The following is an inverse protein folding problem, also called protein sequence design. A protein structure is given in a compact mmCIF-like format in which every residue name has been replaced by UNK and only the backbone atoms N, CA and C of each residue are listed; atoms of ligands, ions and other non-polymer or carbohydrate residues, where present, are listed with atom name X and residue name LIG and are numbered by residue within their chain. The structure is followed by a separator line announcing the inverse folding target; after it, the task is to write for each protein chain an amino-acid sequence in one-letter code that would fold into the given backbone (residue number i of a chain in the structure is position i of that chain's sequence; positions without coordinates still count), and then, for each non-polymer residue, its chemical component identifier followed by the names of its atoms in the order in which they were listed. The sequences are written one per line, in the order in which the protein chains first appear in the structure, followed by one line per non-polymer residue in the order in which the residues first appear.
data_IF_903989143580
#
_entry.id   IF_903989143580
#
_cell.length_a   1.000
_cell.length_b   1.000
_cell.length_c   1.000
_cell.angle_alpha   90.00
_cell.angle_beta   90.00
_cell.angle_gamma   90.00
#
_symmetry.space_group_name_H-M   'P 1'
#
loop_
_entity.id
_entity.type
_entity.pdbx_description
1 polymer ?
#
# COMPACT_ATOMS: atom_id res chain seq x y z
N UNK A 1 -9.28 -6.70 -13.21
CA UNK A 1 -10.31 -6.46 -12.85
C UNK A 1 -11.56 -6.82 -13.56
N UNK A 2 -12.56 -7.01 -13.03
CA UNK A 2 -13.41 -7.64 -13.90
C UNK A 2 -13.74 -6.60 -15.31
N UNK A 3 -14.25 -7.02 -16.62
CA UNK A 3 -14.45 -6.22 -17.83
C UNK A 3 -15.81 -6.65 -17.92
N UNK A 4 -17.16 -5.63 -17.65
CA UNK A 4 -18.67 -5.77 -17.94
C UNK A 4 -18.61 -5.91 -19.63
N UNK A 5 -18.03 -5.86 -20.40
CA UNK A 5 -18.23 -5.92 -21.68
C UNK A 5 -17.83 -7.54 -22.40
N UNK A 6 -16.47 -7.48 -21.72
CA UNK A 6 -16.05 -8.94 -22.02
C UNK A 6 -16.89 -10.29 -21.12
N UNK A 7 -17.38 -9.60 -20.01
CA UNK A 7 -17.92 -10.51 -19.12
C UNK A 7 -17.20 -11.70 -18.59
N UNK A 8 -15.92 -11.26 -17.95
CA UNK A 8 -14.54 -12.00 -17.50
C UNK A 8 -13.71 -10.99 -16.93
N UNK A 9 -12.65 -11.70 -16.07
CA UNK A 9 -11.24 -10.99 -15.72
C UNK A 9 -10.67 -10.86 -16.46
N UNK A 10 -10.13 -9.67 -17.11
CA UNK A 10 -8.87 -9.71 -18.19
C UNK A 10 -8.26 -8.47 -17.67
N UNK A 11 -7.05 -8.93 -18.08
CA UNK A 11 -5.95 -8.00 -17.93
C UNK A 11 -6.13 -6.10 -18.18
N UNK A 12 -5.45 -5.46 -17.42
CA UNK A 12 -5.89 -3.57 -17.42
C UNK A 12 -4.84 -2.42 -17.93
N UNK A 13 -4.50 -2.27 -18.26
CA UNK A 13 -3.13 -0.98 -18.56
C UNK A 13 -4.20 0.26 -18.24
N UNK A 14 -2.79 1.00 -17.87
CA UNK A 14 -2.84 2.59 -17.47
C UNK A 14 -3.75 2.40 -16.38
N UNK A 15 -3.43 1.42 -15.34
CA UNK A 15 -3.98 1.92 -14.20
C UNK A 15 -3.66 2.81 -12.82
N UNK A 16 -4.86 3.83 -13.22
CA UNK A 16 -4.59 5.09 -11.92
C UNK A 16 -5.72 4.99 -10.91
N UNK A 17 -5.11 5.21 -9.75
CA UNK A 17 -5.98 5.60 -8.47
C UNK A 17 -6.66 6.68 -7.97
N UNK A 18 -7.47 6.37 -7.88
CA UNK A 18 -8.19 8.03 -7.61
C UNK A 18 -9.27 8.10 -6.12
N UNK A 19 -9.65 8.73 -5.69
CA UNK A 19 -10.65 8.61 -4.54
C UNK A 19 -12.40 9.04 -4.59
N UNK A 20 -12.68 8.21 -4.82
CA UNK A 20 -14.36 8.53 -5.04
C UNK A 20 -15.35 9.40 -3.76
N UNK A 21 -16.48 9.87 -4.65
CA UNK A 21 -17.33 10.74 -3.80
C UNK A 21 -17.67 10.53 -2.45
N UNK A 22 -17.57 9.28 -1.91
CA UNK A 22 -17.85 8.72 -0.74
C UNK A 22 -16.54 8.62 -0.05
N UNK A 23 -15.28 9.22 -0.37
CA UNK A 23 -14.02 8.84 0.19
C UNK A 23 -13.56 7.27 0.05
N UNK A 24 -13.56 6.58 -0.79
CA UNK A 24 -13.53 5.43 -1.13
C UNK A 24 -12.08 5.64 -1.97
N UNK A 25 -10.74 5.08 -1.76
CA UNK A 25 -10.03 4.57 -2.59
C UNK A 25 -10.82 3.64 -3.94
N UNK A 26 -10.70 4.13 -5.24
CA UNK A 26 -10.62 3.37 -6.42
C UNK A 26 -9.82 2.97 -7.32
N UNK A 27 -9.58 2.04 -8.25
CA UNK A 27 -8.95 2.20 -9.30
C UNK A 27 -9.55 2.07 -10.79
N UNK A 28 -8.93 2.98 -12.10
CA UNK A 28 -9.56 3.00 -13.38
C UNK A 28 -8.32 2.07 -13.96
N UNK A 29 -9.06 2.06 -14.99
CA UNK A 29 -8.32 1.32 -16.40
C UNK A 29 -8.63 0.84 -17.50
N UNK A 30 -7.64 0.29 -18.34
CA UNK A 30 -8.46 0.03 -19.47
C UNK A 30 -8.31 -1.59 -19.83
N UNK A 31 -9.67 -2.10 -20.20
CA UNK A 31 -9.17 -3.78 -20.53
C UNK A 31 -8.63 -3.62 -21.77
N UNK A 32 -7.21 -4.61 -21.53
CA UNK A 32 -6.57 -4.99 -22.94
C UNK A 32 -7.25 -5.63 -23.92
N UNK A 33 -8.09 -6.25 -23.73
CA UNK A 33 -8.92 -6.92 -24.76
C UNK A 33 -9.97 -6.05 -25.89
N UNK A 34 -10.68 -5.35 -24.90
CA UNK A 34 -11.79 -4.49 -25.61
C UNK A 34 -11.59 -2.87 -25.59
N UNK A 35 -10.72 -2.68 -24.97
CA UNK A 35 -10.44 -0.93 -24.69
C UNK A 35 -11.64 -0.70 -23.61
N UNK A 36 -12.50 -1.30 -22.73
CA UNK A 36 -13.36 -0.45 -22.00
C UNK A 36 -12.80 0.23 -20.87
N UNK A 37 -13.24 1.23 -20.86
CA UNK A 37 -13.04 1.42 -19.18
C UNK A 37 -13.12 0.62 -18.33
N UNK A 38 -12.45 0.05 -16.73
CA UNK A 38 -12.69 -0.70 -15.95
C UNK A 38 -13.08 -0.05 -14.99
N UNK A 39 -13.60 0.12 -13.58
CA UNK A 39 -13.07 0.64 -12.18
C UNK A 39 -13.38 -0.14 -10.52
N UNK A 40 -12.98 -0.56 -10.42
CA UNK A 40 -13.39 -1.14 -8.67
C UNK A 40 -12.75 -0.52 -7.68
N UNK A 41 -13.45 -0.69 -6.69
CA UNK A 41 -12.92 -0.10 -5.43
C UNK A 41 -11.99 -0.82 -4.99
N UNK A 42 -10.83 -0.20 -4.24
CA UNK A 42 -9.67 -0.91 -4.12
C UNK A 42 -10.00 -1.98 -2.57
N UNK A 43 -9.66 -2.67 -3.04
CA UNK A 43 -9.36 -3.70 -1.46
C UNK A 43 -8.48 -3.97 -0.86
N UNK A 44 -8.34 -2.79 0.34
CA UNK A 44 -7.49 -2.84 1.81
C UNK A 44 -7.36 -4.01 2.51
N UNK A 45 -6.41 -5.16 1.65
CA UNK A 45 -5.52 -6.01 2.64
C UNK A 45 -6.45 -7.33 3.01
N UNK A 46 -6.24 -8.60 2.52
CA UNK A 46 -6.72 -9.83 2.90
C UNK A 46 -5.97 -10.85 3.87
N UNK A 47 -5.12 -10.27 4.53
CA UNK A 47 -4.32 -11.26 5.78
C UNK A 47 -4.71 -11.12 6.63
N UNK A 48 -4.57 -12.27 7.19
CA UNK A 48 -5.37 -12.13 9.38
C UNK A 48 -4.67 -10.98 9.67
N UNK A 49 -3.42 -10.94 9.45
CA UNK A 49 -2.45 -9.65 10.33
C UNK A 49 -3.56 -8.29 10.07
N UNK A 50 -3.77 -8.17 8.19
CA UNK A 50 -4.71 -7.33 8.09
C UNK A 50 -5.72 -6.77 8.74
N UNK A 51 -6.66 -8.05 9.06
CA UNK A 51 -7.88 -8.35 9.50
C UNK A 51 -8.36 -7.63 10.58
N UNK A 52 -6.81 -8.09 11.51
CA UNK A 52 -6.91 -7.15 13.08
C UNK A 52 -6.85 -6.41 12.63
N UNK A 53 -5.81 -5.53 12.07
CA UNK A 53 -5.20 -4.26 11.79
C UNK A 53 -6.53 -3.33 11.22
N UNK A 54 -7.18 -4.15 9.95
CA UNK A 54 -8.46 -2.90 10.15
C UNK A 54 -9.63 -3.30 10.88
N UNK A 55 -9.92 -4.28 11.48
CA UNK A 55 -10.63 -4.07 12.81
C UNK A 55 -10.19 -2.78 13.59
N UNK A 56 -9.15 -2.38 13.64
CA UNK A 56 -9.09 -1.48 15.02
C UNK A 56 -9.93 -0.35 14.49
N UNK A 57 -10.45 0.42 15.57
CA UNK A 57 -10.85 1.78 15.20
C UNK A 57 -9.77 2.98 15.30
N UNK A 58 -8.80 2.98 14.88
CA UNK A 58 -7.52 3.82 15.06
C UNK A 58 -6.38 3.60 14.19
N UNK A 59 -6.01 3.87 13.78
CA UNK A 59 -4.22 4.02 13.03
C UNK A 59 -3.68 3.83 13.80
N UNK A 60 -2.53 2.93 13.78
CA UNK A 60 -1.25 2.63 14.42
C UNK A 60 -0.23 3.62 13.73
N UNK A 61 0.65 4.41 14.03
CA UNK A 61 1.60 4.82 13.37
C UNK A 61 2.31 5.21 14.43
N UNK A 62 4.11 5.11 13.73
CA UNK A 62 4.95 5.79 14.70
C UNK A 62 4.73 6.97 15.45
N UNK A 63 5.53 7.37 16.56
CA UNK A 63 4.63 8.77 17.12
C UNK A 63 4.82 10.24 16.43
N UNK A 64 3.69 10.88 16.13
CA UNK A 64 4.05 12.12 14.94
C UNK A 64 3.98 11.55 13.72
N UNK A 65 3.96 10.44 13.27
CA UNK A 65 4.06 10.01 11.21
C UNK A 65 2.57 9.65 11.02
N UNK A 66 2.24 10.05 9.49
CA UNK A 66 0.87 10.08 9.16
C UNK A 66 0.91 8.86 8.17
N UNK A 67 1.83 8.23 7.71
CA UNK A 67 1.81 6.96 7.32
C UNK A 67 2.46 5.73 7.50
N UNK A 68 3.31 5.89 8.45
CA UNK A 68 4.29 5.05 9.10
C UNK A 68 3.68 3.88 10.16
N UNK A 69 2.97 2.94 9.33
CA UNK A 69 2.17 2.28 10.43
C UNK A 69 1.03 1.22 10.45
N UNK A 70 0.66 0.23 10.32
CA UNK A 70 -0.69 -0.34 10.30
C UNK A 70 -1.93 0.46 10.01
N UNK A 71 -2.62 0.01 9.31
CA UNK A 71 -4.28 0.59 8.80
C UNK A 71 -4.28 2.02 8.61
N UNK A 72 -3.31 2.43 7.96
CA UNK A 72 -3.30 4.00 7.33
C UNK A 72 -4.47 3.95 6.53
N UNK A 73 -5.36 4.87 6.34
CA UNK A 73 -6.68 5.32 5.68
C UNK A 73 -5.97 6.37 4.89
N UNK A 74 -5.71 5.51 3.66
CA UNK A 74 -5.18 6.80 2.67
C UNK A 74 -6.36 7.24 2.00
N UNK A 75 -7.92 6.68 2.55
CA UNK A 75 -9.67 7.72 1.63
C UNK A 75 -9.36 8.79 2.89
N UNK A 76 -9.09 8.66 3.60
CA UNK A 76 -8.61 9.95 4.80
C UNK A 76 -7.98 10.86 4.31
N UNK A 77 -6.41 10.39 4.58
CA UNK A 77 -5.13 11.31 4.17
C UNK A 77 -4.97 11.66 3.04
N UNK A 78 -5.50 11.30 1.84
CA UNK A 78 -5.14 11.83 0.65
C UNK A 78 -6.17 12.40 -0.33
N UNK A 79 -6.06 13.24 -1.28
CA UNK A 79 -6.21 14.10 -2.05
C UNK A 79 -6.91 13.05 -3.08
N UNK A 80 -7.64 13.65 -4.07
CA UNK A 80 -8.37 12.96 -5.52
C UNK A 80 -7.37 12.59 -6.55
N UNK A 81 -6.25 13.22 -6.09
CA UNK A 81 -4.87 13.23 -7.12
C UNK A 81 -3.86 12.18 -6.24
N UNK A 82 -4.22 12.09 -5.42
CA UNK A 82 -3.25 11.09 -4.44
C UNK A 82 -2.16 11.74 -3.81
N UNK A 83 -2.38 13.05 -3.62
CA UNK A 83 -1.15 13.66 -3.07
C UNK A 83 -1.58 13.63 -1.43
N UNK A 84 -0.87 13.99 -0.56
CA UNK A 84 -1.18 14.16 1.17
C UNK A 84 -2.17 15.24 0.94
N UNK A 85 -2.93 15.44 1.89
CA UNK A 85 -3.75 16.62 2.46
C UNK A 85 -2.77 17.44 3.00
N UNK A 86 -3.17 18.84 3.07
CA UNK A 86 -2.21 19.22 4.38
C UNK A 86 -1.94 19.10 5.50
N UNK A 87 -2.98 18.63 6.20
CA UNK A 87 -2.55 18.00 7.57
C UNK A 87 -2.57 16.56 7.82
N UNK A 88 -1.79 16.07 6.69
CA UNK A 88 -1.35 14.84 6.85
C UNK A 88 -0.11 14.18 5.74
N UNK A 89 0.47 15.57 5.40
CA UNK A 89 2.25 15.55 4.87
C UNK A 89 2.71 14.29 5.69
N UNK A 90 3.58 14.05 5.00
CA UNK A 90 5.00 12.93 5.30
C UNK A 90 5.58 14.25 6.54
N UNK A 91 5.71 13.30 7.33
CA UNK A 91 6.19 14.54 8.56
C UNK A 91 7.99 14.38 8.41
N UNK A 92 8.98 13.50 7.66
CA UNK A 92 10.05 13.23 7.66
C UNK A 92 10.30 12.41 6.20
N UNK A 93 11.28 11.85 5.74
CA UNK A 93 11.63 10.84 4.87
C UNK A 93 11.34 9.66 5.11
N UNK A 94 11.22 9.06 6.42
CA UNK A 94 10.68 7.99 6.82
C UNK A 94 9.40 7.36 6.35
N UNK A 95 8.71 8.59 6.77
CA UNK A 95 7.58 8.78 6.70
C UNK A 95 7.02 8.80 5.10
N UNK A 96 8.09 9.78 4.60
CA UNK A 96 7.43 9.97 2.97
C UNK A 96 7.40 8.27 2.25
N UNK A 97 8.91 7.72 2.60
CA UNK A 97 9.11 6.26 2.21
C UNK A 97 7.39 5.48 2.21
N UNK A 98 6.98 5.32 3.35
CA UNK A 98 5.86 5.05 3.96
C UNK A 98 4.68 5.12 3.41
N UNK A 99 4.60 6.15 2.87
CA UNK A 99 3.10 6.74 1.93
C UNK A 99 3.61 6.36 0.88
N UNK A 100 5.15 6.25 -0.19
CA UNK A 100 4.46 5.54 -0.99
C UNK A 100 4.68 4.15 -1.16
N UNK A 101 5.00 3.67 -0.26
CA UNK A 101 4.52 2.25 -0.52
C UNK A 101 3.27 1.77 0.35
N UNK A 102 2.54 2.41 1.06
CA UNK A 102 0.85 2.19 1.24
C UNK A 102 0.41 2.82 -0.35
N UNK A 103 0.86 3.72 -1.13
CA UNK A 103 0.18 3.80 -2.75
C UNK A 103 0.59 2.45 -3.41
N UNK A 104 1.36 2.04 -3.28
CA UNK A 104 2.08 0.77 -4.15
C UNK A 104 1.10 -0.44 -3.65
N UNK A 105 1.14 -0.36 -2.51
CA UNK A 105 0.26 -1.80 -1.50
C UNK A 105 -1.18 -1.22 -2.51
N UNK A 106 -1.77 -0.36 -2.11
CA UNK A 106 -3.31 0.11 -3.06
C UNK A 106 -3.31 -0.28 -4.14
N UNK A 107 -2.15 0.06 -4.84
CA UNK A 107 -2.22 -0.36 -6.50
C UNK A 107 -2.31 -1.53 -7.09
N UNK A 108 -1.43 -2.35 -6.01
CA UNK A 108 -1.29 -3.55 -6.15
C UNK A 108 -1.94 -4.85 -5.14
N UNK A 109 -2.60 -5.38 -5.64
CA UNK A 109 -3.44 -6.77 -5.09
C UNK A 109 -2.84 -7.70 -4.47
N UNK A 110 -2.14 -8.61 -5.63
CA UNK A 110 -1.46 -9.76 -5.60
C UNK A 110 -0.54 -9.41 -4.34
N UNK A 111 0.19 -10.86 -3.76
CA UNK A 111 1.32 -10.48 -2.54
C UNK A 111 2.10 -10.80 -3.04
N UNK A 112 2.68 -11.31 -4.33
CA UNK A 112 4.39 -11.31 -4.89
C UNK A 112 4.65 -9.38 -5.12
N UNK A 113 3.88 -9.56 -5.76
CA UNK A 113 4.41 -8.24 -6.39
C UNK A 113 4.17 -7.58 -5.13
N UNK A 114 3.64 -7.27 -3.91
CA UNK A 114 3.26 -6.39 -2.91
C UNK A 114 4.87 -6.60 -1.80
N UNK A 115 5.44 -7.88 -1.59
CA UNK A 115 6.65 -8.39 -1.73
C UNK A 115 7.74 -8.44 -2.07
N UNK A 116 7.55 -8.52 -3.44
CA UNK A 116 9.04 -8.56 -4.33
C UNK A 116 8.62 -7.10 -4.57
N UNK A 117 8.02 -6.29 -4.28
CA UNK A 117 8.17 -4.55 -5.16
C UNK A 117 7.95 -4.04 -4.52
N UNK A 118 6.64 -3.35 -3.55
CA UNK A 118 6.58 -2.54 -3.03
C UNK A 118 7.05 -2.98 -1.21
N UNK A 119 7.55 -4.10 -1.20
CA UNK A 119 8.29 -3.86 0.51
C UNK A 119 9.91 -3.90 -0.20
N UNK A 120 10.53 -3.83 -1.10
CA UNK A 120 11.74 -3.84 -1.49
C UNK A 120 12.01 -2.29 -1.67
N UNK A 121 11.49 -1.81 -2.44
CA UNK A 121 10.85 -0.33 -2.72
C UNK A 121 11.06 0.43 -1.69
N UNK A 122 10.27 0.14 -0.64
CA UNK A 122 10.57 0.91 0.67
C UNK A 122 11.91 0.74 1.19
N UNK A 123 12.19 -0.76 1.15
CA UNK A 123 14.16 -0.66 1.83
C UNK A 123 14.75 0.27 1.05
N UNK A 124 14.66 0.19 0.10
CA UNK A 124 15.53 1.03 -1.32
C UNK A 124 15.53 2.43 -1.10
N UNK A 125 14.12 3.18 -0.89
CA UNK A 125 13.58 4.16 -0.08
C UNK A 125 14.64 4.42 0.85
N UNK A 126 14.73 3.98 1.95
CA UNK A 126 14.81 3.85 3.57
C UNK A 126 16.41 3.70 3.27
N UNK A 127 17.20 2.74 2.46
CA UNK A 127 18.21 3.24 2.49
C UNK A 127 19.15 4.32 1.51
N UNK A 128 18.63 4.97 0.91
CA UNK A 128 18.72 6.53 0.13
C UNK A 128 18.61 7.37 0.90
N UNK A 129 18.11 7.18 2.31
CA UNK A 129 18.45 8.58 3.30
C UNK A 129 19.79 8.57 3.46
N UNK A 130 20.40 9.39 2.57
CA UNK A 130 22.16 10.08 3.25
C UNK A 130 21.71 10.96 4.47
N UNK A 131 22.49 10.83 5.26
CA UNK A 131 22.41 11.72 6.24
C UNK A 131 21.40 12.06 7.59
N UNK A 132 20.62 10.89 7.60
CA UNK A 132 19.88 10.84 8.71
C UNK A 132 19.69 11.61 9.94
N UNK A 133 18.67 12.53 10.45
CA UNK A 133 18.75 12.74 11.42
C UNK A 133 18.81 11.57 12.56
N UNK A 134 18.83 11.76 13.51
CA UNK A 134 19.07 10.92 14.98
C UNK A 134 17.64 10.01 14.86
N UNK A 135 16.47 10.88 15.09
CA UNK A 135 14.91 10.56 15.08
C UNK A 135 14.42 9.62 13.75
N UNK A 136 15.23 9.88 12.28
CA UNK A 136 15.28 9.14 11.14
C UNK A 136 15.92 7.88 11.42
N UNK A 137 17.11 7.78 11.92
CA UNK A 137 18.39 6.83 12.18
C UNK A 137 17.48 6.00 12.83
N UNK A 138 16.76 6.11 14.08
CA UNK A 138 16.09 5.26 14.87
C UNK A 138 14.08 4.64 14.10
N UNK A 139 13.77 5.29 13.75
CA UNK A 139 12.65 5.17 12.94
C UNK A 139 12.69 4.44 11.64
N UNK A 140 13.35 4.47 11.13
CA UNK A 140 14.44 3.92 9.51
C UNK A 140 15.10 1.91 9.97
N UNK A 141 15.52 2.11 11.16
CA UNK A 141 15.86 0.90 11.87
C UNK A 141 14.71 0.26 12.35
N UNK A 142 13.49 0.36 13.03
CA UNK A 142 12.16 0.04 13.35
C UNK A 142 11.37 -0.33 12.29
N UNK A 143 11.42 0.54 10.83
CA UNK A 143 10.29 0.25 9.70
C UNK A 143 11.34 -1.16 9.01
N UNK A 144 12.42 -0.76 8.65
CA UNK A 144 13.12 -1.72 7.77
C UNK A 144 13.34 -3.00 8.87
N UNK A 145 13.15 -2.88 10.18
CA UNK A 145 13.13 -4.97 11.04
C UNK A 145 11.86 -5.51 10.83
N UNK A 146 10.61 -4.37 10.83
CA UNK A 146 9.32 -4.89 10.60
C UNK A 146 8.92 -5.63 9.27
N UNK A 147 9.62 -4.42 7.96
CA UNK A 147 9.28 -5.35 6.71
C UNK A 147 9.93 -6.71 6.39
N UNK A 148 11.52 -6.69 7.00
CA UNK A 148 11.98 -7.83 7.24
C UNK A 148 11.45 -9.43 7.60
N UNK A 149 11.20 -8.99 9.15
CA UNK A 149 10.57 -9.87 9.45
C UNK A 149 8.88 -10.09 8.86
N UNK A 150 8.32 -9.00 8.32
CA UNK A 150 7.31 -9.64 7.65
C UNK A 150 7.75 -10.54 6.45
N UNK A 151 8.67 -10.48 5.25
CA UNK A 151 9.29 -11.23 4.12
C UNK A 151 9.57 -12.41 4.90
N UNK A 152 10.46 -12.56 6.03
CA UNK A 152 10.96 -13.58 6.63
C UNK A 152 9.85 -14.55 7.39
N UNK A 153 9.18 -14.41 7.89
CA UNK A 153 7.75 -14.64 8.45
C UNK A 153 6.52 -15.25 8.04
N UNK A 154 6.55 -14.61 6.66
CA UNK A 154 4.92 -14.30 5.64
C UNK A 154 3.84 -14.20 6.44
N UNK A 155 4.38 -12.80 7.66
CA UNK A 155 2.63 -12.32 7.87
C UNK A 155 2.58 -11.88 7.10
N UNK A 156 1.24 -12.44 6.45
CA UNK A 156 0.41 -12.05 5.56
C UNK A 156 0.07 -13.03 4.46
N UNK A 157 1.57 -13.93 4.09
CA UNK A 157 1.44 -15.08 3.13
C UNK A 157 0.98 -16.59 3.82
N UNK A 158 -0.11 -17.07 3.26
CA UNK A 158 -0.41 -18.21 3.24
C UNK A 158 0.79 -19.13 2.62
N UNK A 159 1.55 -19.78 3.41
CA UNK A 159 2.53 -20.96 2.87
C UNK A 159 1.53 -21.73 2.00
N UNK A 160 1.20 -21.64 0.81
CA UNK A 160 1.03 -23.41 0.12
C UNK A 160 1.82 -23.99 0.68
N UNK A 161 1.80 -25.19 1.20
CA UNK A 161 1.71 -26.02 1.58
C UNK A 161 1.70 -26.83 0.29
N UNK A 162 3.07 -26.90 -0.28
CA UNK A 162 3.40 -27.85 -1.33
C UNK A 162 3.09 -29.18 -1.08
N UNK A 163 2.54 -30.26 -1.25
CA UNK A 163 2.67 -31.33 -0.45
C UNK A 163 3.45 -32.13 -1.22
N UNK A 164 4.49 -33.51 -0.99
CA UNK A 164 5.19 -34.24 -1.54
C UNK A 164 4.38 -34.97 -2.90
#
# INVERSE_FOLDING_TARGET
MYCVKCKRHTETNDVQLFTAKNARLMQRGFCVVCGKVKTQFVKTGTGIFNKVVNKLPFELHLPGHNFTGPGTRLDRRLNADLTPKDWSKPINRVDNAAYHHDLCYAKNQDRKTRNEICDREMVRELDEITTPTLRERLERGIVRNLINAKANFGLGIKKNRSTP
#
